data_IF_138481609216
#
_entry.id   IF_138481609216
#
_cell.length_a   1.000
_cell.length_b   1.000
_cell.length_c   1.000
_cell.angle_alpha   90.00
_cell.angle_beta   90.00
_cell.angle_gamma   90.00
#
_symmetry.space_group_name_H-M   'P 1'
#
loop_
_entity.id
_entity.type
_entity.pdbx_description
1 polymer ?
#
# COMPACT_ATOMS: atom_id res chain seq x y z
N UNK A 1 -5.83 14.59 28.62
CA UNK A 1 -6.25 16.05 29.11
C UNK A 1 -6.83 16.69 30.28
N UNK A 2 -7.31 15.52 30.70
CA UNK A 2 -8.17 15.83 32.57
C UNK A 2 -7.11 15.79 33.58
N UNK A 3 -6.21 14.87 33.87
CA UNK A 3 -5.20 14.78 34.67
C UNK A 3 -4.45 16.19 35.42
N UNK A 4 -4.15 16.73 34.20
CA UNK A 4 -3.21 17.80 34.52
C UNK A 4 -4.09 19.15 34.91
N UNK A 5 -5.59 19.12 34.31
CA UNK A 5 -5.89 20.24 35.00
C UNK A 5 -6.64 19.86 36.52
N UNK A 6 -6.68 18.99 36.80
CA UNK A 6 -7.54 18.17 37.78
C UNK A 6 -6.45 18.11 38.90
N UNK A 7 -5.16 17.38 38.63
CA UNK A 7 -4.34 18.39 39.71
C UNK A 7 -3.23 19.58 39.90
N UNK A 8 -3.63 20.52 38.95
CA UNK A 8 -3.32 21.63 39.18
C UNK A 8 -4.40 22.82 39.49
N UNK A 9 -6.00 21.75 39.45
CA UNK A 9 -7.20 22.73 40.08
C UNK A 9 -7.32 22.31 41.26
N UNK A 10 -6.68 21.23 41.76
CA UNK A 10 -6.89 20.70 43.59
C UNK A 10 -5.41 20.77 44.17
N UNK A 11 -4.28 21.12 43.74
CA UNK A 11 -3.06 21.34 44.54
C UNK A 11 -3.24 22.64 45.21
N UNK A 12 -2.42 23.07 46.74
CA UNK A 12 -1.91 24.00 47.40
C UNK A 12 -0.88 24.53 46.95
N UNK A 13 0.22 23.88 46.06
CA UNK A 13 0.75 24.64 45.73
C UNK A 13 1.42 24.34 43.75
N UNK A 14 0.70 25.11 42.81
CA UNK A 14 0.94 24.56 41.44
C UNK A 14 2.58 25.17 41.02
N UNK A 15 3.26 25.52 41.72
CA UNK A 15 4.45 25.34 40.74
C UNK A 15 5.49 24.23 41.20
N UNK A 16 5.19 23.77 42.56
CA UNK A 16 5.57 22.25 42.74
C UNK A 16 5.11 21.07 41.65
N UNK A 17 3.97 21.39 42.26
CA UNK A 17 2.93 20.57 41.17
C UNK A 17 3.31 20.20 39.74
N UNK A 18 4.02 21.32 38.87
CA UNK A 18 4.24 21.33 38.18
C UNK A 18 5.77 20.90 37.80
N UNK A 19 6.65 20.96 38.53
CA UNK A 19 8.02 20.21 38.44
C UNK A 19 7.75 18.68 38.95
N UNK A 20 6.89 18.56 39.85
CA UNK A 20 6.96 16.73 39.68
C UNK A 20 6.21 16.43 38.63
N UNK A 21 5.13 17.03 37.88
CA UNK A 21 4.81 16.77 36.75
C UNK A 21 5.55 16.67 35.76
N UNK A 22 6.37 17.52 35.61
CA UNK A 22 7.80 17.39 34.53
C UNK A 22 9.13 16.28 34.81
N UNK A 23 9.13 16.46 36.40
CA UNK A 23 10.09 15.47 36.54
C UNK A 23 9.64 14.00 36.45
N UNK A 24 8.59 13.77 36.32
CA UNK A 24 7.86 12.40 36.30
C UNK A 24 8.13 11.96 34.69
N UNK A 25 7.28 13.01 33.85
CA UNK A 25 6.67 12.80 32.47
C UNK A 25 8.20 13.77 31.41
N UNK A 26 8.84 14.44 31.93
CA UNK A 26 9.93 14.88 31.07
C UNK A 26 10.71 13.59 30.62
N UNK A 27 11.46 13.84 29.56
CA UNK A 27 13.25 13.28 29.22
C UNK A 27 14.10 13.20 30.23
N UNK A 28 14.14 12.33 31.12
CA UNK A 28 15.00 11.82 32.28
C UNK A 28 16.38 11.87 31.65
N UNK A 29 17.16 12.80 30.69
CA UNK A 29 18.26 12.78 30.50
C UNK A 29 19.26 13.87 30.83
N UNK A 30 20.04 13.26 31.84
CA UNK A 30 21.28 14.42 32.81
C UNK A 30 21.72 15.04 32.11
N UNK A 31 21.82 15.02 30.65
CA UNK A 31 22.69 15.91 29.84
C UNK A 31 21.75 17.46 29.63
N UNK A 32 20.59 16.96 29.20
CA UNK A 32 19.50 17.84 28.97
C UNK A 32 18.81 18.98 30.09
N UNK A 33 18.79 18.62 31.41
CA UNK A 33 18.86 19.35 32.31
C UNK A 33 19.37 20.77 32.73
N UNK A 34 20.63 20.52 32.12
CA UNK A 34 21.34 22.04 32.07
C UNK A 34 21.29 22.48 30.94
N UNK A 35 20.64 22.41 29.98
CA UNK A 35 21.09 22.70 27.82
C UNK A 35 19.10 23.41 28.09
N UNK A 36 18.24 22.59 28.99
CA UNK A 36 16.63 23.08 28.61
C UNK A 36 16.50 24.59 29.57
N UNK A 37 17.63 25.42 30.49
CA UNK A 37 17.07 26.79 30.62
C UNK A 37 18.23 27.46 29.71
N UNK A 38 19.02 26.91 28.79
CA UNK A 38 19.65 27.74 28.16
C UNK A 38 19.03 28.01 26.88
N UNK A 39 17.82 26.84 25.95
CA UNK A 39 17.11 26.70 25.33
C UNK A 39 15.81 27.81 26.01
N UNK A 40 15.32 28.01 26.71
CA UNK A 40 14.64 28.60 27.24
C UNK A 40 15.00 30.26 27.17
N UNK A 41 16.29 30.50 27.52
CA UNK A 41 16.75 32.13 27.25
C UNK A 41 16.56 32.55 25.69
N UNK A 42 16.77 31.53 25.09
CA UNK A 42 17.29 31.81 23.30
C UNK A 42 16.05 31.95 22.70
N UNK A 43 14.75 31.77 23.85
CA UNK A 43 13.05 31.91 23.46
C UNK A 43 12.53 30.30 22.96
N UNK A 44 12.92 29.31 22.85
CA UNK A 44 12.93 28.39 22.19
C UNK A 44 11.59 27.84 23.46
N UNK A 45 10.11 27.51 23.10
CA UNK A 45 9.89 27.03 23.50
C UNK A 45 10.11 25.34 24.41
N UNK A 46 9.69 24.78 25.49
CA UNK A 46 9.98 23.59 25.60
C UNK A 46 9.12 23.11 24.87
N UNK A 47 8.23 23.05 24.55
CA UNK A 47 7.27 21.89 23.92
C UNK A 47 7.74 22.12 22.46
N UNK A 48 8.34 22.92 21.69
CA UNK A 48 8.24 22.91 20.20
C UNK A 48 9.72 22.29 19.77
N UNK A 49 10.75 22.64 21.01
CA UNK A 49 12.11 21.40 21.75
C UNK A 49 11.42 19.86 21.36
N UNK A 50 10.73 19.42 22.52
CA UNK A 50 10.53 18.34 22.63
C UNK A 50 9.18 17.73 21.40
N UNK A 51 8.50 18.45 21.00
CA UNK A 51 7.79 18.01 19.38
C UNK A 51 9.06 17.87 18.66
N UNK A 52 9.96 18.57 18.38
CA UNK A 52 11.07 18.46 17.61
C UNK A 52 11.95 17.11 17.40
N UNK A 53 12.06 17.04 19.03
CA UNK A 53 13.11 15.51 19.53
C UNK A 53 12.10 14.38 19.27
N UNK A 54 10.40 14.59 19.52
CA UNK A 54 9.92 13.28 19.45
C UNK A 54 9.54 12.61 17.78
N UNK A 55 9.89 14.05 17.01
CA UNK A 55 9.65 13.56 15.56
C UNK A 55 11.10 13.23 14.99
N UNK A 56 12.15 13.86 15.22
CA UNK A 56 13.83 13.50 14.84
C UNK A 56 13.79 11.86 15.11
N UNK A 57 13.13 11.09 16.60
CA UNK A 57 13.52 10.32 17.37
C UNK A 57 12.47 9.44 16.32
N UNK A 58 11.53 9.54 16.02
CA UNK A 58 10.20 8.87 15.03
C UNK A 58 11.21 8.49 13.94
N UNK A 59 11.60 9.71 12.99
CA UNK A 59 12.32 9.06 11.94
C UNK A 59 13.51 8.31 11.78
N UNK A 60 14.36 8.65 12.91
CA UNK A 60 15.37 7.61 12.76
C UNK A 60 15.20 6.18 13.33
N UNK A 61 13.83 6.22 14.01
CA UNK A 61 13.21 4.66 14.48
C UNK A 61 12.32 4.16 13.54
N UNK A 62 11.98 4.91 12.52
CA UNK A 62 11.48 4.36 10.84
C UNK A 62 12.78 4.20 10.04
N UNK A 63 13.49 4.87 9.91
CA UNK A 63 14.63 4.54 8.96
C UNK A 63 15.65 3.12 9.77
N UNK A 64 15.68 2.98 10.91
CA UNK A 64 16.54 1.51 11.81
C UNK A 64 15.16 0.62 11.32
N UNK A 65 13.97 0.67 11.33
CA UNK A 65 12.81 -0.71 11.02
C UNK A 65 12.83 -1.06 9.60
N UNK A 66 13.52 -0.31 8.86
CA UNK A 66 13.24 -0.23 7.53
C UNK A 66 14.71 -1.43 7.10
N UNK A 67 15.40 -0.34 7.59
CA UNK A 67 17.14 -0.98 7.99
C UNK A 67 17.15 -2.36 8.29
N UNK A 68 16.68 -3.09 9.35
CA UNK A 68 16.14 -4.37 9.45
C UNK A 68 14.91 -5.19 8.79
N UNK A 69 13.96 -4.58 8.35
CA UNK A 69 13.42 -4.90 6.85
C UNK A 69 13.94 -5.49 5.81
N UNK A 70 15.28 -4.51 5.48
CA UNK A 70 15.69 -5.03 4.46
C UNK A 70 17.00 -6.01 4.13
N UNK A 71 17.53 -5.95 5.73
CA UNK A 71 18.69 -7.29 6.47
C UNK A 71 18.01 -8.31 6.04
N UNK A 72 16.57 -8.43 5.82
CA UNK A 72 15.92 -9.67 5.63
C UNK A 72 16.01 -10.82 4.85
N UNK A 73 16.99 -9.61 3.57
CA UNK A 73 16.87 -10.62 2.20
C UNK A 73 18.50 -11.75 2.18
N UNK A 74 19.10 -11.19 3.37
CA UNK A 74 20.18 -11.94 4.01
C UNK A 74 19.69 -13.05 4.66
N UNK A 75 20.07 -14.40 4.74
CA UNK A 75 20.20 -16.06 4.69
C UNK A 75 19.95 -16.10 6.65
N UNK A 76 19.40 -15.09 7.35
CA UNK A 76 18.98 -15.14 8.57
C UNK A 76 17.86 -14.84 8.90
N UNK A 77 16.41 -15.68 9.01
CA UNK A 77 15.29 -15.18 9.47
C UNK A 77 15.20 -14.71 11.28
N UNK A 78 16.38 -14.12 11.32
CA UNK A 78 16.39 -13.18 12.62
C UNK A 78 15.60 -11.78 12.58
N UNK A 79 15.71 -11.17 11.56
CA UNK A 79 15.03 -9.86 11.23
C UNK A 79 13.28 -10.02 11.56
N UNK A 80 13.30 -11.12 10.89
CA UNK A 80 11.47 -11.66 11.20
C UNK A 80 11.21 -11.57 12.93
N UNK A 81 11.95 -12.48 13.20
CA UNK A 81 11.59 -12.68 14.83
C UNK A 81 11.85 -11.35 15.32
N UNK A 82 12.82 -10.57 15.27
CA UNK A 82 12.66 -9.16 15.88
C UNK A 82 11.72 -8.00 15.65
N UNK A 83 11.11 -8.02 14.51
CA UNK A 83 10.16 -7.52 13.81
C UNK A 83 8.81 -7.50 14.67
N UNK A 84 8.26 -9.35 14.31
CA UNK A 84 7.61 -9.64 15.33
C UNK A 84 7.28 -9.56 16.94
N UNK A 85 8.51 -9.29 18.01
CA UNK A 85 8.72 -8.74 18.80
C UNK A 85 8.68 -7.30 19.66
N UNK A 86 8.69 -6.97 18.30
CA UNK A 86 8.70 -4.80 18.15
C UNK A 86 7.63 -5.07 18.09
N UNK A 87 6.63 -5.78 17.32
CA UNK A 87 5.08 -5.40 17.00
C UNK A 87 4.21 -5.58 18.62
N UNK A 88 4.24 -6.93 19.09
CA UNK A 88 3.95 -6.92 20.02
C UNK A 88 4.00 -5.86 21.21
N UNK A 89 5.08 -5.37 21.47
CA UNK A 89 5.45 -4.72 22.13
C UNK A 89 4.44 -2.96 21.73
N UNK A 90 4.47 -3.05 20.54
CA UNK A 90 4.87 -1.45 20.06
C UNK A 90 3.19 -0.88 19.86
N UNK A 91 2.19 -2.35 19.70
CA UNK A 91 0.72 -2.43 18.27
C UNK A 91 -0.07 -1.74 19.70
N UNK A 92 -0.34 -2.08 21.02
CA UNK A 92 -0.95 -1.23 22.09
C UNK A 92 -0.97 0.41 21.94
N UNK A 93 0.23 0.76 20.82
CA UNK A 93 0.29 2.60 21.04
C UNK A 93 0.21 2.55 19.36
N UNK A 94 -0.32 1.85 18.36
CA UNK A 94 -1.02 2.19 17.33
C UNK A 94 -2.10 3.65 17.40
N UNK A 95 -3.09 3.32 18.54
CA UNK A 95 -3.79 4.46 18.85
C UNK A 95 -3.60 5.72 19.07
N UNK A 96 -1.96 6.06 19.61
CA UNK A 96 -1.21 7.01 19.74
C UNK A 96 -0.53 7.60 18.66
N UNK A 97 -1.68 8.69 17.80
CA UNK A 97 -1.37 9.59 16.82
C UNK A 97 0.28 10.16 16.42
N UNK A 98 1.28 10.04 17.15
CA UNK A 98 2.39 10.26 17.33
C UNK A 98 3.39 9.23 17.26
N UNK A 99 3.18 7.87 17.66
CA UNK A 99 3.68 6.52 17.39
C UNK A 99 3.19 5.68 16.39
N UNK A 100 1.67 6.12 15.96
CA UNK A 100 1.12 5.41 14.45
C UNK A 100 2.10 5.21 13.71
N UNK A 101 3.06 6.37 12.84
CA UNK A 101 4.23 5.96 11.72
C UNK A 101 4.65 4.38 12.24
N UNK A 102 5.21 4.59 13.50
CA UNK A 102 6.47 3.58 13.71
C UNK A 102 5.89 2.23 13.76
N UNK A 103 4.73 2.35 14.33
CA UNK A 103 3.79 0.59 14.27
C UNK A 103 3.55 0.49 12.64
N UNK A 104 3.06 1.33 11.64
CA UNK A 104 2.79 1.11 10.49
C UNK A 104 3.73 0.78 9.82
N UNK A 105 4.90 1.41 9.97
CA UNK A 105 6.02 0.98 9.56
C UNK A 105 6.43 -0.49 10.15
N UNK A 106 6.83 -0.94 11.52
CA UNK A 106 7.01 -2.16 11.61
C UNK A 106 6.61 -3.52 11.30
N UNK A 107 4.17 -2.88 10.76
CA UNK A 107 3.43 -3.78 9.91
C UNK A 107 3.77 -3.88 8.53
N UNK A 108 4.25 -2.61 7.80
CA UNK A 108 4.44 -3.26 6.50
C UNK A 108 5.86 -4.09 6.34
N UNK A 109 6.38 -3.94 6.81
CA UNK A 109 7.85 -4.78 7.40
C UNK A 109 8.06 -6.15 7.17
N UNK A 110 6.58 -6.67 8.52
CA UNK A 110 6.63 -7.77 8.78
C UNK A 110 5.67 -9.19 7.66
N UNK A 111 6.62 -9.98 7.49
CA UNK A 111 5.71 -10.55 6.26
C UNK A 111 4.26 -11.37 6.17
N UNK A 112 4.55 -11.84 7.68
CA UNK A 112 3.38 -12.37 8.11
C UNK A 112 2.99 -11.97 9.41
N UNK A 113 1.49 -11.40 9.66
CA UNK A 113 1.04 -10.23 10.70
C UNK A 113 0.42 -11.56 11.21
N UNK A 114 0.09 -11.40 12.32
CA UNK A 114 -0.60 -12.27 13.08
C UNK A 114 -2.21 -11.71 12.78
N UNK A 115 -3.13 -12.75 12.58
CA UNK A 115 -4.99 -12.02 12.42
C UNK A 115 -5.37 -11.53 13.45
N UNK A 116 -4.97 -11.25 14.56
CA UNK A 116 -5.48 -10.21 15.77
C UNK A 116 -5.32 -9.16 15.67
N UNK A 117 -4.16 -9.17 15.03
CA UNK A 117 -3.49 -7.36 14.45
C UNK A 117 -4.38 -6.49 13.64
N UNK A 118 -4.84 -7.82 12.39
CA UNK A 118 -5.34 -7.32 11.41
C UNK A 118 -7.05 -6.87 11.65
N UNK A 119 -7.74 -8.11 12.83
CA UNK A 119 -8.76 -7.74 12.93
C UNK A 119 -8.80 -5.97 14.12
N UNK A 120 -8.11 -5.48 14.21
CA UNK A 120 -8.15 -4.40 15.08
C UNK A 120 -7.82 -3.60 13.75
N UNK A 121 -7.17 -3.88 12.64
CA UNK A 121 -6.68 -2.92 11.50
C UNK A 121 -8.21 -2.78 10.81
N UNK A 122 -8.93 -3.90 10.72
CA UNK A 122 -9.97 -3.55 9.75
C UNK A 122 -11.02 -2.94 10.95
N UNK A 123 -11.61 -3.19 11.94
CA UNK A 123 -12.37 -2.67 12.91
C UNK A 123 -12.39 -1.14 12.92
N UNK A 124 -11.20 -0.28 12.76
CA UNK A 124 -10.70 1.15 13.21
C UNK A 124 -10.62 1.80 11.49
N UNK A 125 -11.16 2.58 11.38
CA UNK A 125 -10.97 3.19 9.45
C UNK A 125 -9.86 3.89 9.82
N UNK A 126 -9.60 4.61 10.69
CA UNK A 126 -8.27 5.28 10.58
C UNK A 126 -6.74 4.71 10.35
N UNK A 127 -7.04 3.57 10.73
CA UNK A 127 -6.26 2.73 11.12
C UNK A 127 -6.00 2.17 9.55
N UNK A 128 -7.03 1.54 9.61
CA UNK A 128 -7.50 0.94 7.82
C UNK A 128 -6.70 1.44 7.00
N UNK A 129 -7.16 3.11 6.64
CA UNK A 129 -6.91 4.24 5.37
C UNK A 129 -5.48 4.41 5.84
N UNK A 130 -4.73 4.52 7.02
CA UNK A 130 -3.26 4.83 7.51
C UNK A 130 -2.37 3.22 6.97
N UNK A 131 -2.72 2.30 6.87
CA UNK A 131 -1.94 1.12 6.13
C UNK A 131 -1.61 1.37 5.23
N UNK A 132 -0.12 0.96 4.72
CA UNK A 132 0.61 0.35 3.38
C UNK A 132 -0.65 -0.52 2.34
N UNK A 133 -0.03 -0.48 1.61
CA UNK A 133 -0.80 -1.40 0.97
C UNK A 133 -0.18 -2.71 1.14
N UNK A 134 1.19 -2.97 1.51
CA UNK A 134 1.65 -4.06 1.65
C UNK A 134 0.69 -5.04 2.84
N UNK A 135 0.90 -4.31 3.96
CA UNK A 135 -0.62 -4.31 5.01
C UNK A 135 -1.94 -4.31 4.82
N UNK A 136 -2.36 -3.92 3.96
CA UNK A 136 -3.77 -4.16 3.18
C UNK A 136 -3.56 -5.90 2.30
N UNK A 137 -2.68 -5.73 1.45
CA UNK A 137 -2.74 -7.01 0.76
C UNK A 137 -2.85 -8.42 1.96
N UNK A 138 -2.22 -8.65 2.97
CA UNK A 138 -2.82 -9.48 3.67
C UNK A 138 -4.34 -9.41 4.51
N UNK A 139 -4.68 -8.24 4.63
CA UNK A 139 -5.96 -8.01 4.78
C UNK A 139 -6.87 -8.81 4.04
N UNK A 140 -6.97 -8.61 2.53
CA UNK A 140 -7.56 -8.28 1.59
C UNK A 140 -7.42 -9.92 0.71
N UNK A 141 -6.87 -10.80 1.32
CA UNK A 141 -5.96 -12.40 1.05
C UNK A 141 -7.49 -13.19 1.46
N UNK A 142 -7.73 -12.41 2.71
CA UNK A 142 -9.10 -13.21 3.36
C UNK A 142 -10.34 -12.93 3.14
N UNK A 143 -10.42 -11.38 3.17
CA UNK A 143 -11.57 -10.55 3.12
C UNK A 143 -11.87 -10.21 1.52
N UNK A 144 -12.72 -10.91 0.96
CA UNK A 144 -13.20 -10.67 -0.19
C UNK A 144 -13.85 -9.54 -0.84
N UNK A 145 -14.40 -9.33 0.29
CA UNK A 145 -16.01 -8.40 -0.28
C UNK A 145 -15.10 -7.01 0.36
N UNK A 146 -14.08 -6.60 1.52
CA UNK A 146 -13.31 -5.74 1.18
C UNK A 146 -12.36 -5.82 -0.35
N UNK A 147 -11.33 -6.11 -0.23
CA UNK A 147 -10.51 -6.10 -1.44
C UNK A 147 -11.73 -5.69 -2.71
N UNK A 148 -12.97 -5.81 -3.02
CA UNK A 148 -14.21 -6.10 -4.17
C UNK A 148 -14.38 -4.57 -3.77
N UNK A 149 -14.54 -3.71 -3.15
CA UNK A 149 -14.94 -2.39 -2.18
C UNK A 149 -13.79 -1.58 -3.04
N UNK A 150 -11.98 -2.09 -2.81
CA UNK A 150 -11.51 -1.02 -2.94
C UNK A 150 -11.02 -0.67 -4.63
N UNK A 151 -11.39 -2.12 -5.34
CA UNK A 151 -11.17 -2.57 -6.48
C UNK A 151 -12.30 -1.90 -7.56
N UNK A 152 -13.46 -2.17 -6.89
CA UNK A 152 -14.54 -1.78 -7.64
C UNK A 152 -14.73 -0.67 -8.36
N UNK A 153 -13.98 1.25 -7.37
CA UNK A 153 -14.56 2.11 -8.30
C UNK A 153 -13.11 2.11 -8.95
N UNK A 154 -12.01 1.24 -9.12
CA UNK A 154 -11.25 1.76 -10.25
C UNK A 154 -11.66 0.66 -11.22
N UNK A 155 -12.62 -0.25 -11.39
CA UNK A 155 -13.04 -1.07 -12.16
C UNK A 155 -14.06 0.24 -12.95
N UNK A 156 -14.85 1.10 -12.69
CA UNK A 156 -15.84 1.82 -12.80
C UNK A 156 -15.39 2.89 -13.64
N UNK A 157 -14.16 3.51 -12.89
CA UNK A 157 -12.91 4.63 -13.45
C UNK A 157 -12.55 4.61 -14.72
N UNK A 158 -12.26 3.29 -14.84
CA UNK A 158 -11.21 2.47 -16.32
C UNK A 158 -12.36 2.49 -17.33
N UNK A 159 -13.47 1.91 -17.04
CA UNK A 159 -14.77 1.66 -18.43
C UNK A 159 -15.02 3.13 -18.03
N UNK A 160 -15.48 4.06 -17.60
CA UNK A 160 -15.63 5.74 -17.88
C UNK A 160 -14.40 5.99 -19.01
N UNK A 161 -13.40 6.14 -18.68
CA UNK A 161 -12.09 6.70 -19.05
C UNK A 161 -12.26 5.95 -20.65
N UNK A 162 -12.81 4.60 -20.91
CA UNK A 162 -12.28 4.19 -21.80
C UNK A 162 -13.54 4.76 -22.78
N UNK A 163 -14.70 4.74 -22.06
CA UNK A 163 -16.03 5.21 -23.28
C UNK A 163 -15.58 6.08 -23.55
N UNK A 164 -15.79 7.56 -22.85
CA UNK A 164 -14.97 8.88 -23.03
C UNK A 164 -14.26 9.22 -23.97
N UNK A 165 -13.45 8.25 -24.16
CA UNK A 165 -12.57 8.47 -25.50
C UNK A 165 -13.09 7.58 -26.86
N UNK A 166 -13.93 6.84 -26.34
CA UNK A 166 -14.89 6.18 -27.51
C UNK A 166 -15.27 7.11 -28.21
N UNK A 167 -16.20 7.94 -27.31
CA UNK A 167 -17.41 8.57 -27.93
C UNK A 167 -17.43 10.46 -27.69
N UNK A 168 -15.52 10.99 -27.22
CA UNK A 168 -14.96 11.98 -27.98
C UNK A 168 -14.87 12.45 -29.32
N UNK A 169 -15.82 13.13 -29.68
CA UNK A 169 -15.92 13.52 -31.25
C UNK A 169 -15.19 15.08 -31.31
N UNK A 170 -13.99 15.25 -30.69
CA UNK A 170 -13.87 16.42 -30.35
C UNK A 170 -12.08 16.47 -30.50
N UNK A 171 -11.49 15.46 -30.18
CA UNK A 171 -10.30 14.68 -30.16
C UNK A 171 -10.13 13.40 -31.57
N UNK A 172 -9.53 14.59 -32.33
CA UNK A 172 -8.77 13.33 -33.95
C UNK A 172 -7.64 13.21 -33.92
N UNK A 173 -6.89 13.96 -32.17
CA UNK A 173 -5.46 12.99 -32.48
C UNK A 173 -5.27 12.06 -31.55
N UNK A 174 -6.32 11.81 -30.66
CA UNK A 174 -6.55 10.60 -29.63
C UNK A 174 -7.43 9.44 -29.66
N UNK A 175 -7.37 8.95 -31.03
CA UNK A 175 -8.27 8.07 -31.32
C UNK A 175 -8.31 6.52 -30.39
N UNK A 176 -9.42 6.17 -30.01
CA UNK A 176 -9.62 4.92 -29.45
C UNK A 176 -8.35 4.03 -29.60
N UNK A 177 -8.03 3.99 -30.89
CA UNK A 177 -6.70 2.90 -30.87
C UNK A 177 -5.67 3.42 -31.02
N UNK A 178 -5.33 4.63 -31.47
CA UNK A 178 -4.10 5.53 -31.71
C UNK A 178 -2.86 4.80 -30.25
N UNK A 179 -3.28 4.73 -28.90
CA UNK A 179 -2.22 4.55 -28.39
C UNK A 179 -1.67 2.96 -28.07
N UNK A 180 -0.19 3.26 -28.06
CA UNK A 180 0.59 1.58 -27.87
C UNK A 180 0.10 0.90 -26.55
N UNK A 181 -0.11 -0.45 -26.94
CA UNK A 181 -0.17 -1.39 -25.76
C UNK A 181 0.49 -0.86 -24.06
N UNK A 182 1.93 -0.20 -24.71
CA UNK A 182 2.61 0.26 -23.52
C UNK A 182 2.22 1.45 -22.89
N UNK A 183 1.70 2.18 -23.77
CA UNK A 183 1.21 3.57 -23.60
C UNK A 183 -0.22 3.10 -22.38
N UNK A 184 -0.81 2.31 -22.97
CA UNK A 184 -2.07 2.10 -22.25
C UNK A 184 -2.22 1.61 -21.01
N UNK A 185 -1.28 0.60 -20.57
CA UNK A 185 -1.34 0.10 -19.36
C UNK A 185 0.04 0.81 -18.05
N UNK A 186 0.19 1.93 -19.10
CA UNK A 186 0.76 3.06 -18.00
C UNK A 186 -0.05 3.91 -17.52
N UNK A 187 -1.48 3.47 -17.32
CA UNK A 187 -2.97 4.38 -17.06
C UNK A 187 -2.81 4.06 -15.34
N UNK A 188 -3.38 5.10 -15.21
CA UNK A 188 -3.39 5.52 -13.46
C UNK A 188 -3.90 4.21 -12.91
N UNK A 189 -4.99 3.74 -13.29
CA UNK A 189 -6.34 2.45 -12.96
C UNK A 189 -5.16 1.13 -12.90
N UNK A 190 -4.80 0.97 -14.32
CA UNK A 190 -3.93 -0.23 -14.37
C UNK A 190 -2.81 -0.57 -13.25
N UNK A 191 -1.95 0.68 -13.73
CA UNK A 191 -1.02 0.48 -12.27
C UNK A 191 -1.01 1.10 -10.71
N UNK A 192 -2.16 0.99 -10.83
CA UNK A 192 -2.93 1.30 -8.87
C UNK A 192 -3.55 -0.52 -9.10
N UNK A 193 -4.34 -0.93 -9.44
CA UNK A 193 -4.45 -2.50 -9.14
C UNK A 193 -2.82 -3.12 -9.24
N UNK A 194 -2.26 -2.95 -10.20
CA UNK A 194 -0.81 -3.69 -10.11
C UNK A 194 -0.09 -3.91 -9.14
N UNK A 195 -0.32 -2.25 -8.01
CA UNK A 195 0.57 -2.13 -7.28
C UNK A 195 -0.47 -2.75 -6.26
N UNK A 196 -1.69 -2.92 -6.00
CA UNK A 196 -2.44 -3.49 -5.13
C UNK A 196 -2.00 -5.03 -5.28
N UNK A 197 -2.04 -5.79 -6.10
CA UNK A 197 -1.96 -7.05 -6.42
C UNK A 197 -0.82 -7.38 -5.75
N UNK A 198 0.43 -6.97 -6.42
CA UNK A 198 1.58 -7.21 -6.13
C UNK A 198 2.19 -8.61 -6.88
N UNK A 199 2.52 -9.06 -5.86
CA UNK A 199 3.25 -10.64 -6.24
C UNK A 199 2.05 -11.33 -5.60
N UNK A 200 0.71 -11.30 -5.47
CA UNK A 200 0.10 -12.39 -4.84
C UNK A 200 -1.29 -13.12 -5.42
N UNK A 201 -0.89 -14.47 -6.06
CA UNK A 201 -1.67 -14.93 -6.88
C UNK A 201 -3.02 -14.91 -6.50
N UNK A 202 -3.39 -15.10 -5.22
CA UNK A 202 -4.80 -15.21 -4.34
C UNK A 202 -5.65 -14.25 -4.91
N UNK A 203 -4.63 -12.64 -4.85
CA UNK A 203 -5.07 -11.16 -5.09
C UNK A 203 -5.75 -11.15 -6.27
N UNK A 204 -4.56 -11.53 -7.54
CA UNK A 204 -4.78 -11.45 -9.11
C UNK A 204 -6.19 -12.62 -9.65
N UNK A 205 -6.14 -13.64 -8.78
CA UNK A 205 -7.06 -14.43 -9.05
C UNK A 205 -8.53 -13.79 -8.46
N UNK A 206 -8.72 -13.16 -7.74
CA UNK A 206 -10.06 -11.95 -7.30
C UNK A 206 -10.19 -11.61 -8.65
N UNK A 207 -9.20 -10.38 -8.67
CA UNK A 207 -9.57 -9.16 -9.26
C UNK A 207 -10.21 -10.23 -10.99
N UNK A 208 -9.34 -11.36 -11.26
CA UNK A 208 -9.76 -12.10 -12.51
C UNK A 208 -11.59 -12.52 -12.47
N UNK A 209 -11.33 -13.08 -11.33
CA UNK A 209 -13.04 -13.73 -10.96
C UNK A 209 -14.38 -12.14 -10.80
N UNK A 210 -13.82 -11.39 -10.31
CA UNK A 210 -14.31 -9.90 -10.55
C UNK A 210 -14.80 -9.35 -11.87
N UNK A 211 -13.48 -9.16 -12.56
CA UNK A 211 -13.94 -8.94 -14.14
C UNK A 211 -14.61 -9.70 -14.93
N UNK A 212 -14.14 -11.18 -14.50
CA UNK A 212 -15.34 -12.42 -15.59
C UNK A 212 -17.10 -11.82 -14.86
N UNK A 213 -16.81 -11.96 -13.59
CA UNK A 213 -18.27 -11.87 -13.19
C UNK A 213 -18.99 -10.49 -14.10
N UNK A 214 -18.27 -9.12 -13.93
CA UNK A 214 -18.76 -8.51 -14.18
C UNK A 214 -18.74 -8.51 -15.55
N UNK A 215 -17.86 -8.92 -16.81
CA UNK A 215 -18.30 -9.12 -18.38
C UNK A 215 -19.75 -10.04 -18.53
N UNK A 216 -19.16 -11.10 -17.85
CA UNK A 216 -20.89 -12.50 -17.75
C UNK A 216 -21.67 -11.33 -17.99
N UNK A 217 -22.65 -10.26 -16.54
CA UNK A 217 -23.21 -9.45 -16.41
C UNK A 217 -23.40 -8.38 -17.27
N UNK A 218 -22.83 -7.25 -17.61
CA UNK A 218 -22.62 -6.32 -18.74
C UNK A 218 -22.36 -6.12 -20.25
N UNK A 219 -22.12 -7.43 -20.30
CA UNK A 219 -21.46 -7.88 -21.97
C UNK A 219 -20.09 -6.68 -21.94
N UNK A 220 -19.72 -5.66 -21.32
CA UNK A 220 -18.66 -4.31 -22.06
C UNK A 220 -17.76 -5.36 -21.99
N UNK A 221 -16.92 -5.52 -22.67
CA UNK A 221 -15.56 -5.88 -23.63
C UNK A 221 -14.51 -5.28 -22.67
N UNK A 222 -14.77 -3.67 -22.02
CA UNK A 222 -13.28 -3.09 -21.68
C UNK A 222 -12.90 -4.20 -20.12
N UNK A 223 -14.06 -4.45 -19.82
CA UNK A 223 -13.57 -5.93 -18.82
C UNK A 223 -12.09 -6.56 -19.24
N UNK A 224 -12.22 -7.26 -20.39
CA UNK A 224 -11.33 -7.94 -21.30
C UNK A 224 -9.97 -7.26 -21.49
N UNK A 225 -10.78 -6.03 -21.83
CA UNK A 225 -9.05 -5.06 -22.31
C UNK A 225 -8.37 -5.01 -20.86
N UNK A 226 -8.86 -4.29 -19.91
CA UNK A 226 -8.39 -4.28 -18.13
C UNK A 226 -7.78 -5.63 -17.93
N UNK A 227 -8.40 -6.90 -18.17
CA UNK A 227 -7.43 -8.07 -17.97
C UNK A 227 -6.27 -8.30 -18.72
N UNK A 228 -6.24 -8.06 -20.09
CA UNK A 228 -5.04 -7.92 -20.90
C UNK A 228 -3.98 -6.77 -20.35
N UNK A 229 -4.96 -5.67 -20.04
CA UNK A 229 -3.42 -4.71 -20.06
C UNK A 229 -2.84 -4.90 -18.17
N UNK A 230 -3.64 -5.38 -17.69
CA UNK A 230 -3.04 -5.54 -16.23
C UNK A 230 -2.27 -7.18 -16.19
N UNK A 231 -2.25 -8.07 -16.46
CA UNK A 231 -1.63 -8.77 -16.78
C UNK A 231 -0.12 -8.54 -17.90
N UNK A 232 -0.53 -7.65 -18.58
CA UNK A 232 0.81 -7.15 -19.60
C UNK A 232 1.74 -6.19 -18.52
N UNK A 233 1.12 -5.45 -17.64
CA UNK A 233 1.44 -4.71 -16.30
C UNK A 233 2.19 -5.16 -15.59
N UNK A 234 1.98 -6.57 -15.25
CA UNK A 234 2.21 -7.44 -14.20
C UNK A 234 3.46 -8.06 -14.14
N UNK A 235 3.77 -8.37 -16.39
CA UNK A 235 4.68 -8.73 -17.12
C UNK A 235 6.07 -7.82 -16.75
N UNK A 236 5.27 -6.64 -17.39
CA UNK A 236 6.67 -5.75 -17.08
C UNK A 236 7.15 -5.06 -15.58
N UNK A 237 6.45 -5.36 -14.64
CA UNK A 237 7.21 -5.60 -13.57
C UNK A 237 7.43 -6.89 -12.74
N UNK A 238 8.20 -7.65 -13.91
CA UNK A 238 8.67 -9.02 -14.00
C UNK A 238 8.28 -10.17 -12.78
N UNK A 239 6.90 -9.83 -12.83
CA UNK A 239 6.04 -10.84 -11.24
C UNK A 239 5.75 -12.31 -12.06
N UNK A 240 6.86 -12.99 -11.75
CA UNK A 240 7.34 -14.42 -12.22
C UNK A 240 5.58 -15.30 -11.60
N UNK A 241 5.58 -15.17 -9.88
CA UNK A 241 4.54 -15.75 -9.81
C UNK A 241 3.07 -16.01 -10.13
N UNK A 242 2.63 -14.77 -11.18
CA UNK A 242 1.73 -14.12 -11.54
C UNK A 242 1.49 -14.87 -12.92
N UNK A 243 2.72 -14.25 -14.06
CA UNK A 243 2.61 -14.82 -15.31
C UNK A 243 2.83 -16.06 -15.87
N UNK A 244 3.61 -17.25 -14.83
CA UNK A 244 4.14 -18.48 -14.65
C UNK A 244 2.87 -19.24 -15.06
N UNK A 245 1.90 -19.23 -14.07
CA UNK A 245 0.52 -19.28 -14.23
C UNK A 245 -0.53 -19.14 -14.66
N UNK A 246 -0.95 -17.89 -15.25
CA UNK A 246 -1.62 -17.57 -15.83
C UNK A 246 -1.69 -17.90 -17.63
N UNK A 247 -2.92 -18.70 -17.80
CA UNK A 247 -3.28 -19.36 -19.15
C UNK A 247 -3.33 -18.63 -20.65
N UNK A 248 -3.37 -17.35 -20.30
CA UNK A 248 -3.42 -16.44 -20.97
C UNK A 248 -2.25 -15.46 -21.88
N UNK A 249 -1.35 -15.78 -20.76
CA UNK A 249 0.23 -14.67 -20.80
C UNK A 249 0.54 -14.92 -21.66
N UNK A 250 1.02 -16.06 -22.68
CA UNK A 250 1.54 -16.01 -23.90
C UNK A 250 0.57 -15.48 -25.07
N UNK A 251 -0.13 -15.38 -25.13
CA UNK A 251 -1.06 -15.73 -26.25
C UNK A 251 -1.34 -13.53 -26.10
N UNK A 252 -1.70 -13.07 -24.86
CA UNK A 252 -1.30 -11.81 -24.90
C UNK A 252 -0.48 -10.83 -25.13
N UNK A 253 0.51 -12.08 -24.54
CA UNK A 253 2.04 -11.30 -25.23
C UNK A 253 2.48 -10.82 -26.63
N UNK A 254 1.99 -12.53 -27.40
CA UNK A 254 2.53 -12.64 -28.56
C UNK A 254 1.31 -11.49 -29.33
N UNK A 255 -0.10 -11.28 -28.84
CA UNK A 255 -0.90 -10.16 -29.68
C UNK A 255 -0.59 -8.86 -29.80
N UNK A 256 0.25 -8.54 -27.93
CA UNK A 256 0.73 -7.49 -28.00
C UNK A 256 2.09 -7.08 -28.82
N UNK A 257 2.63 -8.12 -29.36
CA UNK A 257 3.99 -7.92 -30.14
C UNK A 257 3.46 -7.77 -31.63
N UNK A 258 2.26 -8.17 -32.10
CA UNK A 258 1.74 -8.08 -33.25
C UNK A 258 0.85 -6.41 -33.71
N UNK A 259 0.00 -6.14 -32.16
CA UNK A 259 -0.37 -4.87 -32.74
C UNK A 259 0.76 -3.86 -32.66
N UNK A 260 2.11 -4.07 -31.63
CA UNK A 260 3.18 -3.19 -31.71
C UNK A 260 3.77 -3.08 -33.00
N UNK A 261 3.64 -4.20 -34.02
CA UNK A 261 4.33 -3.67 -35.04
C UNK A 261 3.34 -3.34 -36.41
N UNK A 262 2.29 -3.56 -35.92
CA UNK A 262 1.00 -3.16 -37.17
C UNK A 262 0.97 -4.57 -38.02
N UNK A 263 1.45 -5.31 -37.86
CA UNK A 263 1.57 -6.81 -38.53
C UNK A 263 1.42 -8.37 -37.91
N UNK A 264 0.63 -9.18 -39.18
CA UNK A 264 0.54 -10.35 -38.12
C UNK A 264 1.01 -11.44 -39.06
N UNK A 265 2.13 -11.76 -39.16
CA UNK A 265 2.39 -13.07 -40.05
C UNK A 265 2.27 -14.25 -39.94
N UNK A 266 2.52 -14.70 -41.35
CA UNK A 266 2.00 -16.23 -40.93
C UNK A 266 2.09 -16.96 -39.68
N UNK A 267 3.35 -16.68 -39.60
CA UNK A 267 4.16 -17.86 -38.03
C UNK A 267 3.39 -17.50 -36.81
N UNK A 268 3.16 -16.00 -36.23
CA UNK A 268 2.09 -15.34 -35.63
C UNK A 268 0.78 -15.90 -35.49
N UNK A 269 0.25 -15.55 -36.73
CA UNK A 269 -1.15 -16.45 -37.10
C UNK A 269 -1.71 -17.47 -36.58
N UNK A 270 -0.42 -18.62 -36.48
CA UNK A 270 -0.56 -20.37 -36.53
C UNK A 270 -0.44 -20.20 -34.84
N UNK A 271 0.81 -19.22 -34.29
CA UNK A 271 1.21 -19.18 -32.70
C UNK A 271 -0.11 -18.77 -32.10
N UNK A 272 -0.87 -18.11 -32.36
CA UNK A 272 -2.14 -17.44 -31.92
C UNK A 272 -3.41 -18.42 -31.89
N UNK A 273 -3.28 -18.70 -33.27
CA UNK A 273 -4.44 -20.06 -33.60
C UNK A 273 -4.40 -21.35 -32.52
N UNK A 274 -2.87 -21.37 -32.60
CA UNK A 274 -2.59 -22.80 -31.96
C UNK A 274 -2.88 -22.79 -30.25
N UNK A 275 -2.88 -21.54 -29.60
CA UNK A 275 -2.70 -20.86 -28.66
C UNK A 275 -4.99 -21.04 -27.98
N UNK A 276 -5.56 -20.80 -28.88
CA UNK A 276 -6.94 -20.59 -29.14
C UNK A 276 -7.75 -21.83 -28.71
N UNK A 277 -7.01 -23.10 -30.18
CA UNK A 277 -7.36 -24.73 -30.27
C UNK A 277 -6.68 -25.49 -29.09
N UNK A 278 -5.59 -24.84 -28.25
CA UNK A 278 -5.41 -25.63 -26.64
C UNK A 278 -6.76 -25.29 -25.65
N UNK A 279 -7.57 -24.49 -26.00
CA UNK A 279 -8.55 -24.26 -25.18
C UNK A 279 -9.95 -24.99 -25.17
N UNK A 280 -9.84 -25.82 -24.18
CA UNK A 280 -11.15 -26.68 -24.28
C UNK A 280 -12.29 -26.05 -23.32
#
# INVERSE_FOLDING_TARGET
PNFLSDTLTSCTDPLKAIEEFQLENGVLLPSLRPMLPLLDLHGVRRLDFHASVLEELREKLVKRINEIGSERNGEKGSGDKRLKDMLSKSFPAVRVPALRPVVMCILRNTPHIDEEYLKVLVKEKELYNSADTEVKRQIWKDNQSLFGDEVSPLFSRYIMEKEQVLFDHLNLNSLFFSPSPKVRRQGEVVQKLAHMIGHSVKLYDMVLQFLRTLFLRTKNIHYCTLRAELLMALHDLEVQDIISVDPCHKFTWCLDACIREKNVDIKRSRELQGFLDSIK
#
